data_IF_949322936752
#
_entry.id   IF_949322936752
#
_cell.length_a   1.000
_cell.length_b   1.000
_cell.length_c   1.000
_cell.angle_alpha   90.00
_cell.angle_beta   90.00
_cell.angle_gamma   90.00
#
_symmetry.space_group_name_H-M   'P 1'
#
loop_
_entity.id
_entity.type
_entity.pdbx_description
1 polymer ?
#
# COMPACT_ATOMS: atom_id res chain seq x y z
N UNK A 1 25.28 2.09 7.47
CA UNK A 1 23.62 2.15 6.69
C UNK A 1 23.05 2.09 8.08
N UNK A 2 22.03 2.71 8.67
CA UNK A 2 21.13 2.32 9.79
C UNK A 2 20.66 0.98 9.57
N UNK A 3 20.96 0.02 10.21
CA UNK A 3 20.01 -1.19 10.20
C UNK A 3 18.46 -1.20 10.33
N UNK A 4 17.94 -0.46 9.27
CA UNK A 4 16.46 -0.43 9.73
C UNK A 4 15.35 -1.81 9.93
N UNK A 5 14.88 -1.66 11.14
CA UNK A 5 14.04 -2.64 10.95
C UNK A 5 12.70 -2.87 10.43
N UNK A 6 11.97 -3.89 9.96
CA UNK A 6 10.47 -3.27 9.40
C UNK A 6 9.60 -4.77 9.60
N UNK A 7 8.73 -4.41 10.24
CA UNK A 7 7.90 -5.01 10.97
C UNK A 7 6.39 -5.24 9.48
N UNK A 8 5.89 -6.44 9.53
CA UNK A 8 4.76 -6.80 8.81
C UNK A 8 3.76 -7.57 9.25
N UNK A 9 2.52 -7.74 9.03
CA UNK A 9 1.61 -8.46 9.85
C UNK A 9 0.71 -8.62 8.50
N UNK A 10 0.14 -10.05 8.36
CA UNK A 10 -1.36 -10.41 7.74
C UNK A 10 -1.91 -11.27 8.66
N UNK A 11 -3.09 -10.03 7.46
CA UNK A 11 -4.50 -10.68 8.09
C UNK A 11 -5.64 -11.60 7.54
N UNK A 12 -5.34 -12.62 7.70
CA UNK A 12 -5.53 -13.89 6.75
C UNK A 12 -6.79 -14.25 7.74
N UNK A 13 -8.20 -14.68 7.03
CA UNK A 13 -9.28 -15.13 7.69
C UNK A 13 -9.10 -16.81 8.46
N UNK A 14 -7.85 -17.06 8.47
CA UNK A 14 -7.56 -18.38 9.06
C UNK A 14 -6.27 -18.33 9.92
N UNK A 15 -5.61 -17.35 9.58
CA UNK A 15 -4.62 -17.00 10.71
C UNK A 15 -4.05 -15.64 10.35
N UNK A 16 -3.69 -14.89 11.71
CA UNK A 16 -2.61 -13.63 11.28
C UNK A 16 -1.25 -14.01 11.30
N UNK A 17 -0.40 -13.49 10.75
CA UNK A 17 1.12 -13.84 10.72
C UNK A 17 2.05 -12.17 10.67
N UNK A 18 2.66 -12.62 11.47
CA UNK A 18 3.86 -11.38 11.42
C UNK A 18 5.31 -11.77 11.50
N UNK A 19 5.63 -11.08 11.09
CA UNK A 19 7.60 -11.01 10.35
C UNK A 19 7.96 -9.69 10.84
N UNK A 20 9.16 -9.91 11.64
CA UNK A 20 10.33 -8.84 11.56
C UNK A 20 11.51 -9.27 10.98
N UNK A 21 11.86 -8.01 9.85
CA UNK A 21 13.19 -8.40 9.07
C UNK A 21 14.09 -7.26 9.46
N UNK A 22 15.36 -7.38 9.06
CA UNK A 22 16.18 -5.96 9.03
C UNK A 22 16.69 -6.11 7.52
N UNK A 23 16.75 -4.58 6.92
CA UNK A 23 17.56 -4.50 5.70
C UNK A 23 19.07 -4.39 5.95
N UNK A 24 19.37 -5.15 5.16
CA UNK A 24 21.06 -5.16 5.59
C UNK A 24 21.42 -4.10 4.10
N UNK A 25 20.90 -4.24 2.77
CA UNK A 25 20.92 -3.56 1.59
C UNK A 25 19.55 -3.15 1.12
N UNK A 26 20.06 -3.34 -0.20
CA UNK A 26 18.68 -2.49 -0.86
C UNK A 26 18.12 -3.82 -1.61
N UNK A 27 18.89 -4.69 -1.54
CA UNK A 27 18.38 -6.41 -2.59
C UNK A 27 18.26 -7.65 -1.23
N UNK A 28 18.43 -6.98 -0.08
CA UNK A 28 18.59 -8.04 1.19
C UNK A 28 18.13 -7.57 2.25
N UNK A 29 17.20 -8.52 2.96
CA UNK A 29 16.35 -8.46 4.55
C UNK A 29 16.79 -10.09 4.96
N UNK A 30 17.54 -9.69 6.36
CA UNK A 30 17.28 -10.87 7.23
C UNK A 30 15.92 -11.11 8.05
N UNK A 31 15.77 -11.92 8.01
CA UNK A 31 14.55 -12.40 8.96
C UNK A 31 14.97 -12.69 10.33
N UNK A 32 14.20 -11.62 11.38
CA UNK A 32 14.26 -11.82 12.76
C UNK A 32 13.15 -12.71 13.36
N UNK A 33 12.35 -12.61 12.97
CA UNK A 33 11.12 -13.70 13.19
C UNK A 33 9.97 -13.60 12.60
N UNK A 34 9.55 -15.02 12.59
CA UNK A 34 8.36 -15.14 11.58
C UNK A 34 7.68 -15.75 12.82
N UNK A 35 5.87 -15.10 12.93
CA UNK A 35 5.09 -16.12 13.70
C UNK A 35 3.93 -16.21 13.09
N UNK A 36 2.92 -17.24 13.46
CA UNK A 36 1.42 -17.43 13.35
C UNK A 36 0.76 -17.50 13.93
N UNK A 37 -0.73 -17.52 14.05
CA UNK A 37 -1.82 -17.67 14.85
C UNK A 37 -2.53 -17.95 14.24
N UNK A 38 -3.69 -19.34 14.57
CA UNK A 38 -5.07 -19.25 14.02
C UNK A 38 -5.98 -18.19 14.16
N UNK A 39 -6.68 -17.92 13.96
CA UNK A 39 -7.77 -16.71 14.41
C UNK A 39 -9.00 -17.09 13.37
N UNK A 40 -10.04 -16.89 13.97
CA UNK A 40 -11.68 -16.73 13.47
C UNK A 40 -12.11 -15.04 13.62
N UNK A 41 -11.20 -14.25 14.17
CA UNK A 41 -11.49 -12.89 14.66
C UNK A 41 -11.35 -12.05 13.00
N UNK A 42 -11.57 -13.12 12.00
CA UNK A 42 -11.29 -12.03 10.04
C UNK A 42 -12.01 -12.94 9.65
N UNK A 43 -13.08 -12.05 8.85
CA UNK A 43 -13.54 -13.02 7.50
C UNK A 43 -13.66 -12.99 6.28
N UNK A 44 -13.45 -12.92 5.35
CA UNK A 44 -13.51 -12.31 3.74
C UNK A 44 -12.80 -11.09 3.90
N UNK A 45 -11.76 -10.36 5.19
CA UNK A 45 -10.83 -9.17 5.16
C UNK A 45 -11.89 -8.54 6.10
N UNK A 46 -12.87 -8.47 6.42
CA UNK A 46 -13.81 -7.76 7.28
C UNK A 46 -13.44 -8.26 9.04
N UNK A 47 -12.89 -7.63 9.65
CA UNK A 47 -12.80 -7.67 11.26
C UNK A 47 -14.19 -8.07 11.64
N UNK A 48 -14.34 -9.47 12.31
CA UNK A 48 -15.51 -9.93 12.96
C UNK A 48 -15.90 -10.29 14.04
N UNK A 49 -14.40 -10.15 14.80
CA UNK A 49 -14.29 -10.34 15.99
C UNK A 49 -12.86 -8.95 16.66
N UNK A 50 -13.16 -8.01 17.61
CA UNK A 50 -11.59 -7.29 17.32
C UNK A 50 -11.08 -7.52 18.83
N UNK A 51 -11.73 -7.78 19.82
CA UNK A 51 -11.28 -8.39 20.87
C UNK A 51 -10.34 -9.27 20.88
N UNK A 52 -10.93 -10.79 20.02
CA UNK A 52 -10.25 -11.69 19.43
C UNK A 52 -8.70 -11.47 18.68
N UNK A 53 -9.40 -10.35 17.93
CA UNK A 53 -8.17 -10.02 16.84
C UNK A 53 -6.94 -9.36 17.49
N UNK A 54 -7.10 -8.23 18.54
CA UNK A 54 -6.84 -7.87 19.33
C UNK A 54 -5.95 -8.56 20.65
N UNK A 55 -6.15 -9.57 20.64
CA UNK A 55 -5.33 -10.84 21.95
C UNK A 55 -4.29 -11.61 21.23
N UNK A 56 -4.93 -11.76 19.91
CA UNK A 56 -3.43 -12.30 18.76
C UNK A 56 -2.32 -11.59 18.16
N UNK A 57 -2.63 -10.53 18.22
CA UNK A 57 -1.96 -9.29 17.51
C UNK A 57 -0.98 -9.12 18.62
N UNK A 58 -1.57 -8.99 20.18
CA UNK A 58 -0.47 -8.66 21.11
C UNK A 58 0.50 -9.75 21.28
N UNK A 59 -0.47 -11.15 21.15
CA UNK A 59 0.08 -12.46 21.52
C UNK A 59 1.91 -12.63 20.60
N UNK A 60 1.19 -12.16 19.21
CA UNK A 60 2.49 -12.12 18.16
C UNK A 60 3.59 -11.24 18.13
N UNK A 61 3.02 -10.36 18.26
CA UNK A 61 4.07 -9.51 19.15
C UNK A 61 5.01 -9.24 19.81
N UNK A 62 4.36 -10.18 21.41
CA UNK A 62 5.23 -9.96 22.57
C UNK A 62 6.17 -11.43 21.64
N UNK A 63 6.13 -12.38 20.74
CA UNK A 63 6.64 -13.42 20.85
C UNK A 63 7.74 -12.71 19.53
N UNK A 64 7.42 -12.02 18.66
CA UNK A 64 8.57 -11.44 17.54
C UNK A 64 9.31 -10.68 18.41
N UNK A 65 9.13 -9.85 19.25
CA UNK A 65 9.78 -9.00 20.24
C UNK A 65 10.65 -9.70 20.41
N UNK A 66 10.33 -11.16 21.67
CA UNK A 66 11.25 -11.82 22.07
C UNK A 66 12.47 -12.18 21.09
N UNK A 67 11.91 -12.76 19.98
CA UNK A 67 12.96 -13.60 18.91
C UNK A 67 13.91 -12.53 18.75
N UNK A 68 13.63 -11.08 18.11
CA UNK A 68 13.95 -10.31 17.42
C UNK A 68 14.84 -9.20 18.61
N UNK A 69 14.82 -9.16 19.35
CA UNK A 69 15.34 -8.88 20.93
C UNK A 69 15.11 -7.42 20.56
N UNK A 70 13.76 -6.82 20.05
CA UNK A 70 13.59 -5.02 19.79
C UNK A 70 12.11 -4.97 20.72
N UNK A 71 11.86 -3.97 20.66
CA UNK A 71 10.49 -3.50 20.77
C UNK A 71 9.60 -2.69 19.19
N UNK A 72 8.35 -3.52 19.46
CA UNK A 72 7.25 -2.98 18.33
C UNK A 72 6.77 -1.92 18.35
N UNK A 73 6.62 -1.02 18.26
CA UNK A 73 5.96 0.61 18.78
C UNK A 73 6.17 1.89 17.93
N UNK A 74 7.05 1.30 16.54
CA UNK A 74 6.62 2.21 15.39
C UNK A 74 5.41 2.04 14.58
N UNK A 75 6.28 1.82 13.31
CA UNK A 75 5.52 1.36 12.13
C UNK A 75 5.25 -0.33 11.68
N UNK A 76 4.43 -0.41 11.49
CA UNK A 76 4.04 -1.69 10.61
C UNK A 76 3.59 -1.66 9.49
N UNK A 77 3.39 -2.50 8.11
CA UNK A 77 3.32 -2.70 6.93
C UNK A 77 1.89 -4.23 7.05
N UNK A 78 0.46 -3.88 6.85
CA UNK A 78 0.05 -4.38 7.22
C UNK A 78 -1.42 -4.92 5.85
N UNK A 79 -0.94 -6.12 5.95
CA UNK A 79 -1.59 -6.55 4.43
C UNK A 79 -3.68 -6.70 4.66
N UNK A 80 -3.89 -5.67 3.53
CA UNK A 80 -5.42 -5.87 3.27
C UNK A 80 -5.89 -6.91 1.97
N UNK A 81 -7.28 -7.20 2.51
CA UNK A 81 -7.32 -8.08 1.41
C UNK A 81 -9.34 -7.81 1.62
N UNK A 82 -9.47 -9.54 0.95
CA UNK A 82 -11.03 -8.95 0.97
C UNK A 82 -12.16 -8.45 -0.39
N UNK A 83 -13.33 -8.68 0.11
CA UNK A 83 -14.25 -7.38 -1.12
C UNK A 83 -14.62 -6.89 -1.04
N UNK A 84 -13.80 -5.62 0.02
CA UNK A 84 -14.00 -4.64 0.13
C UNK A 84 -13.06 -3.86 -0.62
N UNK A 85 -11.59 -4.68 -1.25
CA UNK A 85 -10.57 -3.91 -2.35
C UNK A 85 -11.79 -4.08 -3.71
N UNK A 86 -11.31 -3.34 -3.75
CA UNK A 86 -11.53 -3.05 -5.48
C UNK A 86 -10.64 -2.38 -6.69
N UNK A 87 -10.35 -2.61 -7.92
CA UNK A 87 -9.47 -1.98 -8.23
C UNK A 87 -10.13 -1.54 -9.73
N UNK A 88 -9.98 -0.32 -10.64
CA UNK A 88 -9.95 0.19 -12.01
C UNK A 88 -9.29 0.60 -12.65
N UNK A 89 -8.72 0.49 -14.02
CA UNK A 89 -7.95 0.93 -14.63
C UNK A 89 -8.18 2.34 -15.17
N UNK A 90 -7.51 3.31 -15.03
CA UNK A 90 -7.51 4.93 -15.26
C UNK A 90 -6.82 5.12 -15.97
N UNK A 91 -6.79 6.30 -16.64
CA UNK A 91 -6.30 7.07 -17.56
C UNK A 91 -7.11 8.34 -17.64
N UNK A 92 -5.38 9.52 -17.76
CA UNK A 92 -5.83 10.80 -17.70
C UNK A 92 -4.49 11.29 -18.51
N UNK A 93 -5.31 12.55 -19.28
CA UNK A 93 -4.59 13.63 -19.93
C UNK A 93 -3.77 14.68 -19.73
N UNK A 94 -2.44 15.08 -20.17
CA UNK A 94 -2.25 16.83 -19.48
C UNK A 94 -2.00 16.96 -21.20
N UNK A 95 -2.65 18.10 -21.61
CA UNK A 95 -2.08 18.92 -23.00
C UNK A 95 -1.74 20.67 -22.48
N UNK A 96 -1.05 20.63 -22.71
CA UNK A 96 -0.52 21.97 -23.45
C UNK A 96 -1.86 23.36 -24.01
N UNK A 97 -1.91 23.98 -23.29
CA UNK A 97 -3.12 24.78 -23.22
C UNK A 97 -3.32 26.13 -24.70
N UNK A 98 -1.86 26.25 -25.17
CA UNK A 98 -1.93 26.90 -26.55
C UNK A 98 -1.59 26.03 -27.99
N UNK A 99 -1.02 24.51 -27.35
CA UNK A 99 -0.96 23.91 -28.59
C UNK A 99 0.62 23.83 -28.65
N UNK A 100 1.14 24.61 -27.57
CA UNK A 100 2.80 24.61 -27.91
C UNK A 100 3.52 23.10 -26.98
N UNK A 101 4.61 22.88 -27.66
CA UNK A 101 5.65 21.85 -26.78
C UNK A 101 5.94 22.01 -25.82
N UNK A 102 5.52 20.88 -24.63
CA UNK A 102 6.67 20.98 -23.27
C UNK A 102 7.37 19.79 -23.08
N UNK A 103 7.84 20.10 -22.46
CA UNK A 103 9.02 18.60 -21.35
C UNK A 103 8.55 17.95 -20.47
N UNK A 104 8.83 16.71 -20.49
CA UNK A 104 7.69 16.05 -19.49
C UNK A 104 8.74 15.72 -18.34
N UNK A 105 8.73 16.43 -17.31
CA UNK A 105 9.00 16.58 -15.65
C UNK A 105 8.53 15.22 -14.44
N UNK A 106 9.52 15.36 -13.73
CA UNK A 106 8.73 14.55 -12.74
C UNK A 106 7.54 15.38 -11.98
N UNK A 107 7.12 16.88 -11.75
CA UNK A 107 5.83 17.32 -11.21
C UNK A 107 4.74 16.75 -12.41
N UNK A 108 5.20 16.81 -13.59
CA UNK A 108 3.90 16.59 -14.52
C UNK A 108 3.85 15.12 -14.69
N UNK A 109 4.42 14.11 -14.45
CA UNK A 109 4.41 12.62 -14.27
C UNK A 109 3.70 12.29 -12.83
N UNK A 110 4.31 13.11 -12.45
CA UNK A 110 2.76 12.90 -10.27
C UNK A 110 1.77 13.13 -10.41
N UNK A 111 1.77 14.73 -11.11
CA UNK A 111 0.21 15.09 -11.70
C UNK A 111 -0.30 14.30 -11.96
N UNK A 112 0.42 13.55 -13.25
CA UNK A 112 -0.94 12.75 -14.38
C UNK A 112 -1.10 11.79 -13.10
N UNK A 113 -0.32 10.63 -12.50
CA UNK A 113 -0.97 9.71 -12.04
C UNK A 113 -1.49 10.02 -10.48
N UNK A 114 -1.40 11.33 -9.59
CA UNK A 114 -2.73 11.64 -9.13
C UNK A 114 -4.33 11.96 -9.48
N UNK A 115 -3.62 12.80 -10.58
CA UNK A 115 -4.70 12.49 -11.46
C UNK A 115 -5.40 11.37 -11.87
N UNK A 116 -4.87 10.15 -12.18
CA UNK A 116 -5.79 9.01 -12.26
C UNK A 116 -6.18 8.17 -10.89
N UNK A 117 -5.81 8.18 -9.64
CA UNK A 117 -6.13 8.02 -8.64
C UNK A 117 -8.01 8.86 -8.19
N UNK A 118 -7.40 10.60 -8.66
CA UNK A 118 -8.66 11.77 -7.68
C UNK A 118 -9.63 11.34 -8.78
N UNK A 119 -9.82 10.93 -10.05
CA UNK A 119 -10.86 10.77 -10.91
C UNK A 119 -11.86 9.81 -10.45
N UNK A 120 -11.45 9.10 -10.26
CA UNK A 120 -11.96 7.13 -10.50
C UNK A 120 -12.19 6.51 -9.30
N UNK A 121 -12.15 7.38 -7.96
CA UNK A 121 -11.76 6.95 -6.72
C UNK A 121 -12.83 7.65 -5.71
N UNK A 122 -13.94 6.96 -5.34
CA UNK A 122 -15.02 7.85 -4.58
C UNK A 122 -14.16 8.05 -3.25
N UNK A 123 -14.87 9.20 -2.47
CA UNK A 123 -14.13 10.00 -1.16
C UNK A 123 -14.79 8.84 -0.38
N UNK A 124 -15.51 7.75 -0.49
CA UNK A 124 -15.55 7.03 0.77
C UNK A 124 -14.60 5.94 0.60
N UNK A 125 -13.70 5.76 -0.25
CA UNK A 125 -12.29 4.70 -0.24
C UNK A 125 -11.09 5.26 -0.46
N UNK A 126 -9.92 4.69 0.14
CA UNK A 126 -8.85 4.96 0.05
C UNK A 126 -7.85 4.36 -1.06
N UNK A 127 -6.65 4.70 -1.50
CA UNK A 127 -5.84 4.32 -2.90
C UNK A 127 -5.01 3.51 -1.51
N UNK A 128 -5.07 2.12 -2.41
CA UNK A 128 -3.72 1.24 -1.97
C UNK A 128 -2.20 1.65 -2.75
N UNK A 129 -3.08 1.43 -3.65
CA UNK A 129 -1.94 1.44 -4.89
C UNK A 129 -2.11 2.12 -6.53
N UNK A 130 -1.30 2.97 -6.31
CA UNK A 130 -1.19 3.34 -7.98
C UNK A 130 -0.22 2.83 -8.86
N UNK A 131 -0.58 1.97 -9.55
CA UNK A 131 0.39 1.38 -10.35
C UNK A 131 0.39 1.96 -12.38
N UNK A 132 1.73 2.30 -12.68
CA UNK A 132 1.91 2.77 -13.35
C UNK A 132 2.31 2.10 -14.30
N UNK A 133 0.84 1.86 -15.64
CA UNK A 133 0.70 1.04 -17.06
C UNK A 133 1.81 1.67 -17.89
N UNK A 134 1.67 2.73 -17.83
CA UNK A 134 2.66 3.76 -18.77
C UNK A 134 2.01 4.53 -19.29
N UNK A 135 2.67 5.40 -20.46
CA UNK A 135 2.67 6.42 -20.84
C UNK A 135 2.52 6.61 -22.18
N UNK A 136 2.13 8.02 -23.29
CA UNK A 136 1.91 8.12 -24.85
C UNK A 136 1.90 9.53 -24.91
N UNK A 137 2.70 10.00 -25.58
CA UNK A 137 3.19 11.07 -26.06
C UNK A 137 2.39 11.22 -27.65
N UNK A 138 1.58 12.61 -28.15
CA UNK A 138 0.94 12.59 -28.40
C UNK A 138 0.33 11.72 -29.37
N UNK A 139 -0.25 10.48 -28.70
CA UNK A 139 -0.87 9.38 -29.37
C UNK A 139 -0.03 8.34 -29.81
N UNK A 140 1.55 8.35 -28.88
CA UNK A 140 2.74 7.55 -29.58
C UNK A 140 2.48 6.30 -29.03
N UNK A 141 3.09 5.39 -29.56
CA UNK A 141 3.30 3.98 -28.66
C UNK A 141 3.69 4.06 -27.31
N UNK A 142 3.58 2.94 -26.66
CA UNK A 142 3.83 3.06 -25.24
C UNK A 142 4.95 3.06 -24.66
N UNK A 143 4.84 4.20 -23.42
CA UNK A 143 6.32 4.29 -23.14
C UNK A 143 6.20 4.24 -21.62
N UNK A 144 7.48 3.68 -21.34
CA UNK A 144 7.89 3.41 -19.72
C UNK A 144 8.44 4.16 -18.99
N UNK A 145 8.94 5.36 -18.75
CA UNK A 145 9.71 6.35 -18.67
C UNK A 145 9.51 7.72 -19.90
N UNK A 146 8.26 8.73 -19.44
CA UNK A 146 7.95 9.84 -20.32
C UNK A 146 8.70 11.22 -19.88
N UNK A 147 10.45 10.98 -19.03
CA UNK A 147 10.87 11.86 -18.51
C UNK A 147 11.78 12.10 -19.40
N UNK A 148 11.76 13.68 -19.53
CA UNK A 148 12.62 14.45 -20.75
C UNK A 148 12.26 14.23 -21.98
N UNK A 149 11.04 13.75 -22.13
CA UNK A 149 10.23 13.93 -23.58
C UNK A 149 9.57 14.98 -24.04
N UNK A 150 9.39 15.24 -24.85
CA UNK A 150 8.88 16.76 -25.89
C UNK A 150 7.70 16.10 -26.41
N UNK A 151 6.22 16.78 -26.06
CA UNK A 151 5.05 16.80 -27.06
C UNK A 151 3.92 17.55 -26.65
N UNK A 152 3.21 17.70 -26.86
CA UNK A 152 1.81 18.95 -26.92
C UNK A 152 1.10 18.11 -25.69
N UNK A 153 0.78 16.87 -25.83
CA UNK A 153 -0.14 15.79 -25.25
C UNK A 153 1.14 14.87 -24.39
N UNK A 154 1.13 14.77 -23.08
CA UNK A 154 0.82 13.94 -22.06
C UNK A 154 -0.19 12.73 -21.76
N UNK A 155 -0.73 11.25 -21.92
CA UNK A 155 -1.60 10.99 -21.37
C UNK A 155 -0.95 9.45 -20.20
N UNK A 156 -1.05 9.15 -19.24
CA UNK A 156 -1.07 8.04 -18.71
C UNK A 156 -2.24 7.31 -18.21
N UNK A 157 -1.72 5.98 -18.02
CA UNK A 157 -1.94 4.50 -18.03
C UNK A 157 -2.10 4.20 -16.60
N UNK A 158 -2.87 3.75 -15.46
CA UNK A 158 -2.39 3.34 -14.20
C UNK A 158 -3.85 2.42 -13.80
N UNK A 159 -3.42 1.13 -13.44
CA UNK A 159 -3.99 0.66 -12.08
C UNK A 159 -4.64 1.00 -11.01
N UNK A 160 -5.45 1.45 -10.25
CA UNK A 160 -5.86 1.77 -8.69
C UNK A 160 -6.11 0.62 -7.93
N UNK A 161 -5.73 0.57 -7.17
CA UNK A 161 -6.60 -0.39 -6.39
C UNK A 161 -6.86 0.24 -4.75
N UNK A 162 -7.86 0.04 -4.60
CA UNK A 162 -8.37 1.07 -3.30
C UNK A 162 -9.16 0.35 -2.96
N UNK A 163 -9.47 0.71 -1.33
CA UNK A 163 -10.50 0.16 0.16
C UNK A 163 -11.38 1.16 0.59
N UNK A 164 -12.20 0.18 0.77
CA UNK A 164 -13.36 1.28 1.67
C UNK A 164 -12.44 1.87 2.98
N UNK A 165 -12.79 3.16 2.99
CA UNK A 165 -12.65 3.74 4.22
C UNK A 165 -12.66 3.28 5.54
N UNK A 166 -13.83 2.93 5.55
CA UNK A 166 -14.61 1.98 6.55
C UNK A 166 -13.24 0.86 7.10
N UNK A 167 -13.31 -0.29 6.35
CA UNK A 167 -12.37 -1.68 6.72
C UNK A 167 -11.28 -0.83 6.99
N UNK A 168 -10.37 0.17 6.09
CA UNK A 168 -9.12 0.29 6.90
C UNK A 168 -9.02 0.83 7.78
N UNK A 169 -10.20 2.06 8.35
CA UNK A 169 -9.93 2.65 9.72
C UNK A 169 -10.45 1.78 10.66
N UNK A 170 -10.86 0.13 10.82
CA UNK A 170 -11.32 -0.54 11.74
C UNK A 170 -9.50 -1.35 12.04
N UNK A 171 -8.73 -1.65 11.13
CA UNK A 171 -7.79 -2.12 10.97
C UNK A 171 -6.65 -0.91 11.50
N UNK A 172 -6.49 0.07 11.37
CA UNK A 172 -5.73 1.49 11.66
C UNK A 172 -6.09 1.27 13.52
N UNK A 173 -7.56 1.40 13.92
CA UNK A 173 -7.99 1.61 15.11
C UNK A 173 -6.93 0.79 15.80
N UNK A 174 -7.54 -1.03 15.40
CA UNK A 174 -6.63 -1.94 16.22
C UNK A 174 -5.40 -1.88 16.54
N UNK A 175 -4.27 -1.08 15.16
CA UNK A 175 -2.60 -0.88 15.91
C UNK A 175 -2.67 0.25 16.12
N UNK A 176 -3.17 1.92 15.65
CA UNK A 176 -2.55 2.89 16.08
C UNK A 176 -3.04 3.61 17.54
N UNK A 177 -4.48 3.09 17.83
CA UNK A 177 -4.95 3.21 19.24
C UNK A 177 -4.80 2.28 20.03
N UNK A 178 -5.15 1.04 20.01
CA UNK A 178 -5.05 0.22 21.14
C UNK A 178 -3.45 -0.80 21.20
N UNK A 179 -2.86 -0.60 19.88
CA UNK A 179 -1.27 -1.20 19.79
C UNK A 179 -0.28 0.11 19.96
N UNK A 180 -0.75 1.00 19.79
CA UNK A 180 0.06 2.27 19.45
C UNK A 180 1.53 1.78 18.16
N UNK A 181 0.78 1.24 17.08
CA UNK A 181 1.53 0.99 15.76
C UNK A 181 1.07 1.58 14.82
N UNK A 182 1.61 2.56 13.96
CA UNK A 182 1.45 3.25 12.73
C UNK A 182 1.10 2.19 11.61
N UNK A 183 -0.10 2.12 10.60
CA UNK A 183 -0.07 1.21 10.11
C UNK A 183 0.14 2.01 8.09
N UNK A 184 0.97 0.58 7.98
CA UNK A 184 1.21 0.67 6.27
C UNK A 184 0.36 0.12 5.81
N UNK A 185 -0.71 0.29 4.80
CA UNK A 185 -1.69 -0.55 4.49
C UNK A 185 -0.87 -1.10 3.14
N UNK A 186 -1.10 -2.35 3.00
CA UNK A 186 -0.59 -2.77 1.38
C UNK A 186 -1.73 -4.33 0.70
N UNK A 187 -1.78 -4.41 -0.39
CA UNK A 187 -2.51 -5.33 -0.62
C UNK A 187 -1.90 -6.45 -0.76
N UNK A 188 -2.51 -7.25 -0.58
CA UNK A 188 -1.81 -9.10 -0.90
C UNK A 188 -2.01 -10.01 -1.54
N UNK A 189 -2.83 -9.48 -2.68
CA UNK A 189 -3.64 -9.75 -4.01
C UNK A 189 -2.74 -10.39 -5.18
#
# INVERSE_FOLDING_TARGET
MKNRIQVAFDLGSFSIKGAVGRIINDDQIEILSIRSIQTDSIRNGDIVDKEALLHGLEYLIEKMEKDAKINIDDDAWVSVSGKNIKSINSSTRIRSKDNSEFEVNDSTKQKLLTQCSDIQVSSDRYVLHNLERGFFIDGSSLIRNPLGMIGKSIDAKSHVIHIKNFNLSQIDHCFSDDLSIEVNPVFDG
#
